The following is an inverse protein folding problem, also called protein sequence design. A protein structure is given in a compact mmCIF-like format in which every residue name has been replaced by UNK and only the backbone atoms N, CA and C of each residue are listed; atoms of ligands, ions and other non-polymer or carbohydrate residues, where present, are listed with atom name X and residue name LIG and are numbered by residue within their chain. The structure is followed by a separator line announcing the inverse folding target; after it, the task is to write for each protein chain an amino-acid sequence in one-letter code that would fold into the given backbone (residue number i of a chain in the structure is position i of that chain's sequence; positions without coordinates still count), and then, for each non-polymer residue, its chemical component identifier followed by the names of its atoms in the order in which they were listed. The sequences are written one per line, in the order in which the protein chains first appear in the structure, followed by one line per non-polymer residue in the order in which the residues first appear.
data_IF_082986931931
#
_entry.id   IF_082986931931
#
_cell.length_a   1.000
_cell.length_b   1.000
_cell.length_c   1.000
_cell.angle_alpha   90.00
_cell.angle_beta   90.00
_cell.angle_gamma   90.00
#
_symmetry.space_group_name_H-M   'P 1'
#
loop_
_entity.id
_entity.type
_entity.pdbx_description
1 polymer ?
#
# COMPACT_ATOMS: atom_id res chain seq x y z
N UNK A 1 3.88 -17.06 -16.54
CA UNK A 1 5.15 -17.12 -17.85
C UNK A 1 4.60 -16.58 -19.40
N UNK A 2 3.39 -17.64 -20.01
CA UNK A 2 2.87 -16.98 -20.95
C UNK A 2 2.56 -15.12 -21.55
N UNK A 3 1.67 -15.23 -19.90
CA UNK A 3 0.92 -13.98 -19.82
C UNK A 3 1.84 -12.55 -19.63
N UNK A 4 2.81 -13.27 -18.47
CA UNK A 4 3.92 -12.25 -18.54
C UNK A 4 4.96 -11.57 -19.77
N UNK A 5 5.54 -12.83 -20.24
CA UNK A 5 5.64 -11.82 -21.46
C UNK A 5 4.86 -11.47 -22.31
N UNK A 6 3.80 -11.37 -22.62
CA UNK A 6 2.87 -10.84 -23.29
C UNK A 6 2.43 -9.62 -22.78
N UNK A 7 2.16 -9.74 -21.44
CA UNK A 7 1.86 -8.42 -20.41
C UNK A 7 3.61 -7.42 -19.36
N UNK A 8 4.55 -7.33 -20.39
CA UNK A 8 5.48 -6.58 -18.88
C UNK A 8 5.06 -5.80 -18.65
N UNK A 9 4.11 -4.87 -19.03
CA UNK A 9 3.27 -3.38 -18.37
C UNK A 9 2.70 -3.66 -16.98
N UNK A 10 2.31 -5.46 -16.77
CA UNK A 10 1.49 -5.57 -15.91
C UNK A 10 1.86 -5.98 -14.30
N UNK A 11 3.03 -6.54 -14.13
CA UNK A 11 4.61 -7.08 -13.93
C UNK A 11 5.39 -5.54 -12.72
N UNK A 12 5.58 -6.53 -11.62
CA UNK A 12 6.44 -5.25 -10.86
C UNK A 12 5.49 -4.05 -10.42
N UNK A 13 3.85 -4.15 -10.24
CA UNK A 13 3.32 -2.71 -10.24
C UNK A 13 3.38 -2.58 -8.59
N UNK A 14 3.40 -1.32 -8.83
CA UNK A 14 3.31 -0.55 -7.46
C UNK A 14 2.38 0.38 -7.66
N UNK A 15 1.18 0.21 -6.68
CA UNK A 15 -0.41 0.57 -6.67
C UNK A 15 -0.35 1.86 -6.03
N UNK A 16 -0.14 3.16 -6.19
CA UNK A 16 -0.88 4.24 -5.28
C UNK A 16 -2.49 4.13 -5.36
N UNK A 17 -2.61 4.15 -4.27
CA UNK A 17 -4.38 4.54 -4.46
C UNK A 17 -4.25 5.37 -3.61
N UNK A 18 -5.23 6.47 -4.38
CA UNK A 18 -5.68 8.17 -3.93
C UNK A 18 -7.28 7.88 -3.32
N UNK A 19 -7.26 8.73 -2.24
CA UNK A 19 -8.67 9.32 -2.26
C UNK A 19 -8.68 10.85 -1.23
N UNK A 20 -9.62 11.17 -1.99
CA UNK A 20 -9.56 12.53 -1.50
C UNK A 20 -11.26 12.90 -0.56
N UNK A 21 -11.25 14.10 0.27
CA UNK A 21 -12.94 14.52 0.31
C UNK A 21 -13.85 15.04 -0.30
N UNK A 22 -13.75 15.36 -1.31
CA UNK A 22 -14.30 15.77 -2.57
C UNK A 22 -13.45 14.30 -3.65
N UNK A 23 -14.41 14.60 -4.70
CA UNK A 23 -13.85 13.67 -6.10
C UNK A 23 -13.02 14.66 -6.71
N UNK A 24 -12.83 16.13 -6.60
CA UNK A 24 -12.46 16.84 -7.14
C UNK A 24 -10.44 16.55 -6.92
N UNK A 25 -10.08 16.81 -5.49
CA UNK A 25 -9.29 16.92 -4.92
C UNK A 25 -8.81 15.43 -4.70
N UNK A 26 -9.18 14.37 -4.87
CA UNK A 26 -8.97 13.24 -5.49
C UNK A 26 -8.12 12.96 -6.52
N UNK A 27 -8.42 13.62 -7.40
CA UNK A 27 -8.44 14.13 -8.84
C UNK A 27 -6.89 14.76 -9.05
N UNK A 28 -7.14 15.67 -8.81
CA UNK A 28 -5.92 16.72 -8.33
C UNK A 28 -4.72 16.03 -7.76
N UNK A 29 -5.13 15.22 -6.74
CA UNK A 29 -3.99 14.62 -6.28
C UNK A 29 -3.52 13.68 -6.64
N UNK A 30 -4.27 13.00 -7.44
CA UNK A 30 -3.40 11.92 -8.17
C UNK A 30 -2.84 12.08 -9.67
N UNK A 31 -3.37 13.34 -10.60
CA UNK A 31 -2.37 14.08 -11.03
C UNK A 31 -1.49 14.51 -10.74
N UNK A 32 -1.21 15.17 -9.85
CA UNK A 32 -0.02 16.23 -9.23
C UNK A 32 0.87 14.90 -8.67
N UNK A 33 0.08 13.89 -8.13
CA UNK A 33 1.16 12.76 -7.89
C UNK A 33 1.89 12.23 -9.39
N UNK A 34 1.27 11.54 -10.04
CA UNK A 34 1.86 11.18 -11.61
C UNK A 34 2.84 12.48 -12.19
N UNK A 35 2.49 13.30 -12.29
CA UNK A 35 3.16 14.29 -12.71
C UNK A 35 4.53 14.53 -11.76
N UNK A 36 4.58 14.60 -10.43
CA UNK A 36 5.77 14.43 -9.80
C UNK A 36 6.88 13.62 -9.72
N UNK A 37 6.33 11.99 -10.64
CA UNK A 37 7.03 10.91 -10.28
C UNK A 37 7.30 10.76 -11.68
N UNK A 38 6.98 11.56 -12.61
CA UNK A 38 6.88 10.67 -14.35
C UNK A 38 8.44 11.23 -14.88
N UNK A 39 9.01 12.53 -14.37
CA UNK A 39 9.90 13.23 -14.54
C UNK A 39 11.18 12.02 -14.08
N UNK A 40 11.12 11.16 -13.27
CA UNK A 40 12.25 10.39 -12.29
C UNK A 40 12.46 9.22 -12.94
N UNK A 41 13.23 9.06 -14.31
CA UNK A 41 13.28 7.67 -15.02
C UNK A 41 14.41 6.82 -13.96
N UNK A 42 15.10 7.51 -12.93
CA UNK A 42 16.03 6.68 -12.81
C UNK A 42 15.71 5.45 -11.41
N UNK A 43 14.45 5.95 -11.20
CA UNK A 43 13.70 5.13 -9.59
C UNK A 43 12.44 4.43 -10.87
N UNK A 44 11.97 5.00 -11.45
CA UNK A 44 10.94 4.73 -12.32
C UNK A 44 10.73 4.62 -13.43
N UNK A 45 10.54 3.25 -14.00
CA UNK A 45 10.05 2.63 -15.48
C UNK A 45 8.83 3.29 -16.19
N UNK A 46 7.78 3.68 -15.90
CA UNK A 46 6.72 4.25 -15.81
C UNK A 46 5.67 4.57 -15.22
N UNK A 47 4.62 5.61 -14.80
CA UNK A 47 3.84 6.28 -14.33
C UNK A 47 2.71 6.49 -15.40
N UNK A 48 1.97 5.80 -14.89
CA UNK A 48 0.41 5.53 -15.65
C UNK A 48 -0.64 5.80 -14.99
N UNK A 49 -1.71 6.77 -15.49
CA UNK A 49 -3.21 6.90 -14.85
C UNK A 49 -4.19 6.13 -15.67
N UNK A 50 -4.34 5.23 -15.66
CA UNK A 50 -5.41 4.14 -16.93
C UNK A 50 -6.60 4.63 -16.97
N UNK A 51 -7.12 5.40 -15.68
CA UNK A 51 -8.76 5.84 -15.52
C UNK A 51 -8.58 7.22 -15.84
N UNK A 52 -7.61 8.11 -16.49
CA UNK A 52 -7.25 9.30 -16.81
C UNK A 52 -6.61 9.55 -18.18
N UNK A 53 -7.03 8.50 -18.97
CA UNK A 53 -6.62 8.52 -20.23
C UNK A 53 -7.44 9.51 -21.25
N UNK A 54 -6.72 10.14 -22.09
CA UNK A 54 -7.90 11.50 -23.08
C UNK A 54 -8.79 10.55 -23.45
N UNK A 55 -8.57 9.41 -24.35
CA UNK A 55 -9.93 8.89 -24.45
C UNK A 55 -10.69 8.96 -23.71
N UNK A 56 -10.57 8.70 -22.20
CA UNK A 56 -11.74 8.12 -21.32
C UNK A 56 -12.08 9.99 -20.83
N UNK A 57 -11.32 10.59 -20.84
CA UNK A 57 -11.39 12.07 -20.35
C UNK A 57 -12.64 12.74 -21.63
N UNK A 58 -12.49 12.07 -22.88
CA UNK A 58 -13.37 12.96 -23.91
C UNK A 58 -14.28 12.76 -24.28
N UNK A 59 -14.42 10.83 -23.64
CA UNK A 59 -15.76 10.04 -24.13
C UNK A 59 -16.04 9.34 -23.23
N UNK A 60 -15.85 9.69 -21.63
CA UNK A 60 -16.69 8.88 -20.72
C UNK A 60 -17.99 8.90 -20.50
N UNK A 61 -18.73 10.14 -20.84
CA UNK A 61 -20.17 9.72 -21.28
C UNK A 61 -20.93 9.19 -21.64
N UNK A 62 -20.38 8.30 -23.22
CA UNK A 62 -20.68 7.84 -23.81
C UNK A 62 -20.86 6.37 -23.00
N UNK A 63 -20.29 5.87 -21.97
CA UNK A 63 -20.11 4.48 -21.05
C UNK A 63 -21.72 4.64 -20.30
N UNK A 64 -22.21 5.38 -20.24
CA UNK A 64 -23.61 5.67 -19.41
C UNK A 64 -24.40 5.18 -20.35
N UNK A 65 -25.67 4.68 -19.78
CA UNK A 65 -27.07 4.08 -19.93
C UNK A 65 -27.29 5.32 -20.91
N UNK A 66 -28.71 5.31 -21.98
CA UNK A 66 -29.05 6.50 -22.50
C UNK A 66 -30.08 7.06 -21.71
N UNK A 67 -30.71 6.47 -20.44
CA UNK A 67 -31.56 7.22 -19.83
C UNK A 67 -30.84 8.31 -19.36
N UNK A 68 -29.83 7.73 -18.09
CA UNK A 68 -29.08 8.39 -17.54
C UNK A 68 -28.19 9.72 -17.82
N UNK A 69 -27.62 9.27 -19.48
CA UNK A 69 -26.94 10.11 -20.22
C UNK A 69 -28.28 11.09 -20.80
N UNK A 70 -29.46 10.85 -20.95
CA UNK A 70 -30.10 11.88 -21.35
C UNK A 70 -30.49 12.55 -19.65
N UNK A 71 -30.85 12.30 -18.74
CA UNK A 71 -31.42 13.15 -17.72
C UNK A 71 -30.02 13.99 -17.49
N UNK A 72 -28.96 13.65 -17.42
CA UNK A 72 -27.53 14.63 -17.19
C UNK A 72 -27.47 15.26 -18.08
N UNK A 73 -27.68 15.55 -19.56
CA UNK A 73 -27.97 16.34 -20.41
C UNK A 73 -28.92 17.58 -20.05
N UNK A 74 -29.96 16.71 -20.02
CA UNK A 74 -31.30 18.21 -19.31
C UNK A 74 -30.99 18.78 -18.17
N UNK A 75 -30.15 17.91 -17.24
CA UNK A 75 -30.06 18.95 -15.91
C UNK A 75 -28.79 19.89 -16.16
N UNK A 76 -27.80 19.48 -17.54
CA UNK A 76 -26.74 20.40 -17.18
C UNK A 76 -27.71 21.97 -18.54
N UNK A 77 -28.23 21.09 -19.58
CA UNK A 77 -28.85 22.63 -20.00
C UNK A 77 -29.82 23.28 -19.37
N UNK A 78 -30.26 22.55 -18.33
CA UNK A 78 -31.40 23.72 -17.33
C UNK A 78 -30.62 24.71 -16.52
N UNK A 79 -29.17 24.24 -15.92
CA UNK A 79 -27.88 25.00 -15.49
C UNK A 79 -27.29 25.45 -16.18
N UNK A 80 -27.27 25.98 -17.44
CA UNK A 80 -27.02 26.83 -18.52
C UNK A 80 -26.34 28.26 -18.20
N UNK A 81 -27.38 29.06 -17.68
CA UNK A 81 -27.55 30.24 -17.31
C UNK A 81 -26.82 30.34 -16.21
N UNK A 82 -26.74 29.64 -15.22
CA UNK A 82 -25.93 29.46 -14.05
C UNK A 82 -24.43 29.18 -14.23
N UNK A 83 -24.16 28.34 -14.97
CA UNK A 83 -22.55 27.83 -15.44
C UNK A 83 -21.88 28.87 -16.46
N UNK A 84 -22.78 29.52 -17.21
CA UNK A 84 -22.39 30.30 -18.18
C UNK A 84 -21.81 31.74 -17.14
N UNK A 85 -22.29 32.69 -16.31
CA UNK A 85 -22.03 33.48 -15.26
C UNK A 85 -21.26 32.54 -14.66
N UNK A 86 -21.12 31.97 -13.65
CA UNK A 86 -19.76 30.77 -13.03
C UNK A 86 -18.17 30.66 -14.15
N UNK A 87 -18.93 30.34 -15.04
CA UNK A 87 -17.87 30.44 -15.92
C UNK A 87 -17.02 31.61 -16.17
N UNK A 88 -17.85 32.89 -16.55
CA UNK A 88 -16.97 34.02 -16.72
C UNK A 88 -16.52 35.01 -15.64
N UNK A 89 -17.15 34.49 -14.19
CA UNK A 89 -16.76 34.90 -12.72
C UNK A 89 -16.92 33.80 -12.06
N UNK A 90 -15.72 33.20 -11.83
CA UNK A 90 -15.09 32.14 -11.14
C UNK A 90 -14.95 32.39 -9.33
N UNK A 91 -15.62 33.35 -9.22
CA UNK A 91 -15.15 34.35 -7.85
C UNK A 91 -16.63 34.01 -6.99
N UNK A 92 -16.62 34.29 -5.63
CA UNK A 92 -17.49 34.06 -4.81
C UNK A 92 -18.51 35.26 -4.82
N UNK A 93 -18.15 36.19 -5.56
CA UNK A 93 -18.82 37.51 -6.17
C UNK A 93 -19.68 36.83 -7.32
N UNK A 94 -19.16 36.21 -8.34
CA UNK A 94 -19.33 35.61 -9.77
C UNK A 94 -20.77 34.98 -8.54
N UNK A 95 -20.72 34.00 -8.24
CA UNK A 95 -21.54 32.79 -7.59
C UNK A 95 -22.31 33.49 -7.10
N UNK A 96 -22.56 34.92 -6.10
CA UNK A 96 -23.75 35.39 -5.55
C UNK A 96 -24.61 35.92 -6.54
N UNK A 97 -24.26 36.48 -7.61
CA UNK A 97 -24.73 37.08 -8.52
C UNK A 97 -25.33 36.24 -9.29
N UNK A 98 -24.97 34.84 -9.64
CA UNK A 98 -25.26 33.80 -10.14
C UNK A 98 -26.48 33.11 -9.62
N UNK A 99 -26.68 33.25 -8.06
CA UNK A 99 -27.81 32.76 -7.15
C UNK A 99 -28.92 34.02 -7.56
N UNK A 100 -28.56 35.00 -7.22
CA UNK A 100 -29.43 36.54 -7.52
C UNK A 100 -30.18 36.15 -9.14
N UNK A 101 -29.55 36.22 -9.70
CA UNK A 101 -30.31 35.76 -11.13
C UNK A 101 -31.55 34.99 -10.94
N UNK A 102 -30.77 33.96 -10.55
CA UNK A 102 -31.59 32.55 -10.18
C UNK A 102 -33.12 33.02 -9.03
N UNK A 103 -32.70 33.75 -8.10
CA UNK A 103 -33.81 34.47 -7.51
C UNK A 103 -34.50 35.19 -8.05
N UNK A 104 -34.05 36.23 -8.63
CA UNK A 104 -34.81 37.14 -9.87
C UNK A 104 -35.83 36.07 -10.78
N UNK A 105 -34.96 35.57 -11.39
CA UNK A 105 -35.92 34.68 -12.31
C UNK A 105 -37.29 33.67 -11.80
N UNK A 106 -36.65 33.41 -10.53
CA UNK A 106 -38.46 32.71 -9.48
C UNK A 106 -39.02 33.53 -9.35
N UNK A 107 -38.77 34.77 -9.47
CA UNK A 107 -39.46 35.63 -8.64
C UNK A 107 -40.67 36.67 -9.69
N UNK A 108 -39.65 36.45 -11.34
CA UNK A 108 -40.35 37.12 -12.28
C UNK A 108 -41.47 35.70 -12.75
N UNK A 109 -41.29 34.57 -12.16
CA UNK A 109 -41.75 33.26 -12.88
C UNK A 109 -41.45 33.29 -14.00
N UNK A 110 -40.03 33.07 -14.39
CA UNK A 110 -39.12 32.38 -15.62
C UNK A 110 -38.76 31.20 -15.13
N UNK A 111 -38.27 30.91 -13.67
CA UNK A 111 -37.89 29.77 -13.73
C UNK A 111 -38.25 28.99 -12.16
N UNK A 112 -38.35 27.31 -12.22
CA UNK A 112 -38.59 26.89 -11.24
C UNK A 112 -37.61 26.72 -10.35
N UNK A 113 -37.90 26.91 -8.54
CA UNK A 113 -36.94 26.55 -7.83
C UNK A 113 -36.44 25.16 -7.33
N UNK A 114 -37.15 24.33 -7.74
CA UNK A 114 -37.74 22.71 -7.70
C UNK A 114 -36.19 21.77 -8.26
N UNK A 115 -35.99 22.97 -9.57
CA UNK A 115 -34.50 21.88 -10.18
C UNK A 115 -33.20 22.50 -9.16
N UNK A 116 -33.01 24.17 -8.63
CA UNK A 116 -31.86 24.07 -8.13
C UNK A 116 -32.00 24.02 -6.17
N UNK A 117 -32.71 23.36 -5.78
CA UNK A 117 -32.74 22.71 -4.74
C UNK A 117 -31.68 21.97 -4.05
N UNK A 118 -31.50 20.76 -4.68
CA UNK A 118 -30.29 20.42 -4.94
C UNK A 118 -28.79 21.42 -4.71
N UNK A 119 -28.46 22.34 -5.50
CA UNK A 119 -27.53 22.59 -5.36
C UNK A 119 -27.81 24.15 -4.61
N UNK A 120 -28.69 24.08 -3.68
CA UNK A 120 -29.05 25.34 -2.82
C UNK A 120 -28.41 24.42 -1.56
N UNK A 121 -29.11 23.30 -1.32
CA UNK A 121 -28.98 22.53 0.10
C UNK A 121 -27.48 22.21 -0.29
N UNK A 122 -26.53 21.74 -1.47
CA UNK A 122 -25.14 22.13 -1.28
C UNK A 122 -24.42 23.39 -0.51
N UNK A 123 -24.82 23.95 -1.25
CA UNK A 123 -24.30 25.33 -0.53
C UNK A 123 -24.88 25.74 0.47
N UNK A 124 -25.75 25.68 1.21
CA UNK A 124 -26.21 25.94 2.74
C UNK A 124 -25.57 24.85 3.34
N UNK A 125 -25.49 23.91 2.98
CA UNK A 125 -24.48 22.83 3.63
C UNK A 125 -22.58 23.19 4.22
N UNK A 126 -22.09 23.89 2.36
CA UNK A 126 -21.38 24.17 2.43
C UNK A 126 -20.97 25.30 3.82
N UNK A 127 -22.03 25.98 3.34
CA UNK A 127 -21.83 27.60 4.68
C UNK A 127 -21.83 27.60 5.71
N UNK A 128 -22.85 26.93 6.48
CA UNK A 128 -23.49 26.52 7.57
C UNK A 128 -22.43 26.07 8.56
N UNK A 129 -21.52 24.87 7.64
CA UNK A 129 -20.01 24.34 8.36
C UNK A 129 -19.13 24.91 8.57
N UNK A 130 -18.77 26.18 7.23
CA UNK A 130 -17.63 27.34 7.34
C UNK A 130 -18.40 27.99 8.58
N UNK A 131 -19.61 28.53 8.55
CA UNK A 131 -19.81 29.10 9.88
C UNK A 131 -19.98 28.75 11.36
N UNK A 132 -19.74 27.56 11.22
CA UNK A 132 -19.65 26.53 12.41
C UNK A 132 -17.84 26.48 12.75
N UNK A 133 -16.99 27.04 11.72
CA UNK A 133 -15.43 26.88 12.36
C UNK A 133 -15.21 25.54 11.54
N UNK A 134 -16.05 24.70 10.58
CA UNK A 134 -15.53 23.43 10.27
C UNK A 134 -15.74 23.40 8.62
N UNK A 135 -15.23 24.23 7.81
CA UNK A 135 -15.40 24.44 6.29
C UNK A 135 -15.28 22.91 5.64
N UNK A 136 -15.97 22.87 5.06
CA UNK A 136 -15.78 20.93 4.19
C UNK A 136 -16.01 21.81 2.92
N UNK A 137 -15.16 21.40 1.77
CA UNK A 137 -15.00 21.65 0.49
C UNK A 137 -16.40 21.01 -0.43
N UNK A 138 -16.63 21.94 -0.92
CA UNK A 138 -17.85 21.69 -1.73
C UNK A 138 -17.49 20.95 -3.28
N UNK A 139 -18.04 19.88 -3.64
CA UNK A 139 -18.33 19.08 -4.48
C UNK A 139 -19.22 19.63 -5.88
N UNK A 140 -18.31 20.05 -6.92
CA UNK A 140 -18.83 20.91 -7.98
C UNK A 140 -19.54 19.59 -9.01
N UNK A 141 -18.54 18.09 -9.18
CA UNK A 141 -19.29 17.14 -9.60
C UNK A 141 -20.17 16.67 -9.02
N UNK A 142 -19.99 16.51 -8.01
CA UNK A 142 -21.52 15.43 -7.47
C UNK A 142 -22.49 16.83 -7.12
N UNK A 143 -22.53 17.89 -7.40
CA UNK A 143 -23.58 19.16 -7.52
C UNK A 143 -24.17 19.26 -8.68
N UNK A 144 -23.60 19.37 -9.47
CA UNK A 144 -23.92 18.86 -10.94
C UNK A 144 -23.83 17.26 -12.14
N UNK A 145 -23.84 16.59 -11.31
CA UNK A 145 -23.61 15.30 -11.80
C UNK A 145 -24.61 14.43 -10.85
N UNK A 146 -24.52 14.60 -9.46
CA UNK A 146 -25.47 13.81 -8.45
C UNK A 146 -24.81 12.74 -8.14
N UNK A 147 -25.34 11.43 -8.73
CA UNK A 147 -25.39 9.67 -8.22
C UNK A 147 -24.12 9.40 -9.15
N UNK A 148 -24.31 10.18 -10.48
CA UNK A 148 -22.93 10.11 -11.77
C UNK A 148 -21.73 10.18 -11.71
N UNK A 149 -21.81 11.34 -10.33
CA UNK A 149 -19.99 11.30 -9.99
C UNK A 149 -19.82 10.56 -9.10
N UNK A 150 -20.22 9.76 -8.58
CA UNK A 150 -20.19 8.51 -7.50
C UNK A 150 -19.36 7.23 -8.38
N UNK A 151 -19.96 7.18 -9.46
CA UNK A 151 -19.91 6.19 -10.77
C UNK A 151 -18.20 5.68 -11.42
N UNK A 152 -17.99 6.89 -10.84
CA UNK A 152 -15.96 6.99 -11.17
C UNK A 152 -15.45 6.01 -9.80
N UNK A 153 -16.24 5.85 -8.57
CA UNK A 153 -15.64 5.32 -7.30
C UNK A 153 -14.76 6.11 -6.59
N UNK A 154 -14.77 6.24 -5.68
CA UNK A 154 -14.09 7.13 -4.27
C UNK A 154 -12.87 7.15 -4.69
N UNK A 155 -11.81 6.34 -5.17
CA UNK A 155 -10.45 6.18 -5.15
C UNK A 155 -9.89 6.37 -6.99
N UNK A 156 -8.48 7.17 -6.85
CA UNK A 156 -7.58 7.46 -8.39
C UNK A 156 -6.83 6.40 -8.03
N UNK A 157 -6.39 5.51 -9.12
CA UNK A 157 -5.37 4.88 -9.12
C UNK A 157 -4.05 5.38 -10.38
N UNK A 158 -2.90 5.21 -9.52
CA UNK A 158 -1.38 5.64 -10.31
C UNK A 158 -0.66 4.59 -10.15
N UNK A 159 -0.77 3.86 -11.45
CA UNK A 159 -0.14 2.77 -11.67
C UNK A 159 1.79 2.92 -11.82
N UNK A 160 2.49 2.76 -11.10
CA UNK A 160 4.07 2.82 -11.29
C UNK A 160 4.50 1.94 -11.38
N UNK A 161 5.72 1.76 -11.94
CA UNK A 161 6.75 0.57 -12.17
C UNK A 161 7.50 1.26 -11.94
N UNK A 162 7.88 0.72 -10.70
CA UNK A 162 9.44 1.17 -10.10
C UNK A 162 10.61 0.44 -10.49
N UNK A 163 11.78 0.82 -10.46
CA UNK A 163 13.14 -0.07 -10.47
C UNK A 163 13.48 -0.77 -9.52
N UNK A 164 13.56 -1.69 -9.44
CA UNK A 164 14.05 -2.84 -8.37
C UNK A 164 15.23 -3.50 -8.12
N UNK A 165 15.77 -3.31 -7.12
CA UNK A 165 17.52 -3.53 -6.59
C UNK A 165 16.67 -4.60 -6.04
N UNK A 166 17.21 -5.92 -6.73
CA UNK A 166 17.25 -7.60 -6.00
C UNK A 166 18.43 -7.45 -5.39
N UNK A 167 19.33 -6.61 -5.29
CA UNK A 167 20.91 -6.88 -4.12
C UNK A 167 19.79 -6.63 -3.02
N UNK A 168 19.43 -6.02 -2.62
CA UNK A 168 17.89 -5.85 -1.62
C UNK A 168 17.56 -6.15 -1.05
N UNK A 169 17.36 -6.29 0.30
CA UNK A 169 16.35 -6.80 1.12
C UNK A 169 14.07 -6.84 0.43
N UNK A 170 14.45 -6.08 0.26
CA UNK A 170 12.87 -5.27 0.16
C UNK A 170 13.47 -4.26 -1.31
N UNK A 171 13.58 -4.86 -2.47
CA UNK A 171 14.01 -4.50 -3.58
C UNK A 171 12.87 -3.45 -4.07
N UNK A 172 11.84 -3.24 -4.23
CA UNK A 172 11.23 -1.80 -3.62
C UNK A 172 10.75 -0.35 -3.15
N UNK A 173 11.63 -1.00 -2.33
CA UNK A 173 12.01 -0.14 -0.72
C UNK A 173 12.15 1.25 -0.95
N UNK A 174 13.29 1.41 -1.84
CA UNK A 174 13.34 3.16 -2.31
C UNK A 174 12.21 3.62 -3.00
N UNK A 175 11.95 2.83 -3.80
CA UNK A 175 11.12 3.51 -4.87
C UNK A 175 9.53 3.57 -4.12
N UNK A 176 9.56 2.82 -3.27
CA UNK A 176 8.10 2.86 -2.32
C UNK A 176 7.99 4.37 -1.29
N UNK A 177 9.38 4.52 -1.25
CA UNK A 177 9.91 5.63 -0.48
C UNK A 177 9.95 6.56 -0.87
N UNK A 178 10.22 7.13 -1.85
CA UNK A 178 9.94 8.15 -2.98
C UNK A 178 9.15 8.09 -3.25
N UNK A 179 7.95 7.65 -3.51
CA UNK A 179 6.49 7.46 -3.96
C UNK A 179 5.46 8.71 -2.80
N UNK A 180 5.82 8.09 -1.20
CA UNK A 180 5.33 8.57 -0.22
C UNK A 180 6.25 9.68 0.24
N UNK A 181 7.57 10.05 -0.27
CA UNK A 181 7.71 11.36 0.26
C UNK A 181 7.22 12.44 -1.16
N UNK A 182 6.85 12.24 -2.15
CA UNK A 182 6.62 12.66 -3.16
C UNK A 182 4.79 13.03 -2.80
N UNK A 183 4.04 12.06 -2.32
CA UNK A 183 2.76 12.19 -2.12
C UNK A 183 2.48 13.20 -0.55
N UNK A 184 3.47 12.78 0.46
CA UNK A 184 3.54 13.97 1.44
C UNK A 184 3.92 15.48 1.58
N UNK A 185 4.30 15.60 0.08
CA UNK A 185 4.97 16.65 -0.65
C UNK A 185 3.48 17.48 -1.07
N UNK A 186 2.33 17.34 -1.24
CA UNK A 186 1.25 17.72 -1.94
C UNK A 186 0.40 18.24 -1.30
N UNK A 187 -0.24 19.52 -1.79
CA UNK A 187 -0.98 20.24 -1.37
C UNK A 187 -1.83 19.75 -0.56
N UNK A 188 -2.47 18.89 -1.05
CA UNK A 188 -4.25 18.42 -0.72
C UNK A 188 -3.63 17.37 0.56
N UNK A 189 -2.53 16.44 0.48
CA UNK A 189 -2.04 15.55 1.57
C UNK A 189 -1.72 16.73 2.32
N UNK A 190 -1.17 17.77 2.36
CA UNK A 190 -0.85 18.50 3.93
C UNK A 190 -1.51 19.07 4.36
N UNK A 191 -2.96 19.40 4.02
CA UNK A 191 -4.08 19.73 4.41
C UNK A 191 -4.87 18.87 5.37
N UNK A 192 -4.41 17.63 4.39
CA UNK A 192 -5.09 16.58 5.52
C UNK A 192 -6.97 16.21 4.83
N UNK A 193 -6.98 16.82 3.52
CA UNK A 193 -8.03 16.70 2.37
C UNK A 193 -7.67 15.47 1.74
N UNK A 194 -6.90 14.95 1.28
CA UNK A 194 -6.71 13.80 0.84
C UNK A 194 -5.75 12.66 1.54
N UNK A 195 -5.76 11.27 1.07
CA UNK A 195 -4.43 10.46 1.38
C UNK A 195 -4.47 9.26 0.01
N UNK A 196 -2.97 9.20 0.45
CA UNK A 196 -2.39 7.96 -0.81
C UNK A 196 -1.65 6.93 -0.06
N UNK A 197 -2.59 5.65 -0.55
CA UNK A 197 -1.83 4.41 0.41
C UNK A 197 -1.47 3.59 -1.03
N UNK A 198 -0.56 2.51 -0.17
CA UNK A 198 0.39 2.25 -1.36
C UNK A 198 -0.02 0.66 -1.25
N UNK A 199 -0.17 -0.20 -2.71
CA UNK A 199 -0.63 -1.70 -2.83
C UNK A 199 0.13 -1.81 -4.24
N UNK A 200 -0.21 -2.63 -4.62
CA UNK A 200 0.59 -4.12 -5.76
C UNK A 200 1.39 -4.54 -4.90
N UNK A 201 1.89 -5.74 -6.53
CA UNK A 201 2.87 -6.63 -6.08
C UNK A 201 3.95 -6.14 -5.10
N UNK A 202 4.78 -5.15 -5.83
CA UNK A 202 5.78 -4.57 -4.99
C UNK A 202 5.73 -4.32 -3.70
N UNK A 203 4.31 -3.30 -3.35
CA UNK A 203 4.02 -2.77 -2.51
C UNK A 203 4.37 -4.91 -1.12
N UNK A 204 3.12 -5.52 -1.64
CA UNK A 204 3.19 -6.57 -1.03
C UNK A 204 4.55 -7.72 -0.54
N UNK A 205 5.08 -7.90 -1.96
CA UNK A 205 6.18 -8.56 -1.75
C UNK A 205 7.44 -7.98 -0.72
N UNK A 206 7.27 -6.71 -0.90
CA UNK A 206 8.45 -6.23 0.43
C UNK A 206 8.09 -5.97 1.57
N UNK A 207 6.84 -5.88 1.97
CA UNK A 207 6.21 -5.87 3.35
C UNK A 207 5.88 -7.26 3.83
N UNK A 208 5.58 -8.07 3.25
CA UNK A 208 5.22 -9.58 3.73
C UNK A 208 7.16 -9.74 4.02
N UNK A 209 8.60 -9.54 3.17
CA UNK A 209 9.56 -9.97 3.63
C UNK A 209 10.28 -8.92 4.74
N UNK A 210 9.47 -7.99 4.77
CA UNK A 210 10.09 -7.08 5.74
C UNK A 210 9.80 -7.61 7.17
N UNK A 211 8.43 -7.82 7.35
CA UNK A 211 8.19 -8.45 8.73
C UNK A 211 8.47 -9.77 8.87
N UNK A 212 8.37 -10.72 7.85
CA UNK A 212 9.14 -11.88 8.42
C UNK A 212 10.53 -11.86 8.58
N UNK A 213 11.53 -10.86 8.09
CA UNK A 213 12.95 -11.07 8.39
C UNK A 213 12.75 -10.53 9.66
N UNK A 214 12.39 -9.31 9.80
CA UNK A 214 12.11 -8.67 11.12
C UNK A 214 11.89 -10.10 12.32
N UNK A 215 10.77 -10.32 11.98
CA UNK A 215 10.31 -11.96 13.15
C UNK A 215 11.21 -12.87 12.95
N UNK A 216 11.96 -12.94 11.59
CA UNK A 216 13.16 -14.23 12.16
C UNK A 216 14.35 -13.93 12.85
N UNK A 217 15.15 -12.60 13.29
CA UNK A 217 15.41 -12.90 14.51
C UNK A 217 15.79 -13.08 15.11
N UNK A 218 14.26 -12.62 16.16
CA UNK A 218 13.75 -12.64 16.87
C UNK A 218 13.10 -14.13 17.44
N UNK A 219 12.81 -14.90 16.33
CA UNK A 219 12.17 -16.26 16.64
C UNK A 219 13.36 -17.37 16.56
N UNK A 220 14.56 -16.56 15.64
CA UNK A 220 15.23 -17.71 16.06
C UNK A 220 16.16 -17.77 17.35
N UNK A 221 16.57 -15.84 17.94
CA UNK A 221 16.86 -15.79 19.38
C UNK A 221 16.39 -16.87 20.48
N UNK A 222 14.81 -16.63 20.22
CA UNK A 222 14.06 -17.36 21.24
C UNK A 222 13.94 -18.52 21.23
N UNK A 223 13.93 -18.96 19.79
CA UNK A 223 13.95 -20.65 20.03
C UNK A 223 15.33 -21.29 19.97
N UNK A 224 16.11 -20.76 19.82
CA UNK A 224 17.80 -21.25 20.53
C UNK A 224 18.18 -21.01 21.87
N UNK A 225 17.43 -19.78 22.34
CA UNK A 225 16.98 -19.55 23.88
C UNK A 225 16.64 -21.01 24.28
N UNK A 226 14.98 -20.82 24.14
CA UNK A 226 14.16 -22.00 24.60
C UNK A 226 15.05 -23.43 24.43
N UNK A 227 15.38 -23.57 23.43
CA UNK A 227 16.20 -24.94 23.08
C UNK A 227 17.44 -25.20 24.23
N UNK A 228 18.38 -24.04 24.36
CA UNK A 228 19.19 -23.97 25.62
C UNK A 228 18.97 -24.36 26.57
N UNK A 229 17.38 -23.96 26.78
CA UNK A 229 17.17 -24.06 28.51
C UNK A 229 16.48 -25.62 28.41
N UNK A 230 15.93 -25.98 27.77
CA UNK A 230 15.39 -27.32 27.27
C UNK A 230 16.84 -28.90 27.47
N UNK A 231 17.18 -28.26 26.70
CA UNK A 231 19.21 -29.22 26.88
C UNK A 231 19.38 -29.04 28.26
N UNK A 232 19.53 -28.16 28.83
CA UNK A 232 20.08 -28.06 30.49
C UNK A 232 19.18 -28.63 30.82
N UNK A 233 18.07 -28.18 31.21
CA UNK A 233 16.98 -29.26 31.78
C UNK A 233 17.19 -31.09 31.85
N UNK A 234 17.51 -31.20 30.46
CA UNK A 234 17.56 -32.33 29.69
C UNK A 234 18.90 -33.15 30.29
N UNK A 235 19.99 -32.57 30.48
CA UNK A 235 21.56 -33.01 30.94
C UNK A 235 21.95 -32.39 31.84
N UNK A 236 21.21 -31.21 32.55
CA UNK A 236 21.99 -30.67 33.92
C UNK A 236 23.58 -30.40 34.23
N UNK A 237 24.24 -30.75 32.96
CA UNK A 237 25.43 -30.04 32.86
C UNK A 237 26.29 -29.03 31.94
N UNK A 238 26.63 -28.27 32.16
CA UNK A 238 27.21 -27.25 31.32
C UNK A 238 28.16 -27.68 30.40
N UNK A 239 29.36 -28.75 30.79
CA UNK A 239 29.74 -29.48 29.95
C UNK A 239 29.18 -30.35 29.12
N UNK A 240 28.22 -30.72 29.25
CA UNK A 240 27.51 -31.26 27.44
C UNK A 240 26.97 -30.23 26.92
N UNK A 241 25.88 -29.86 27.34
CA UNK A 241 25.01 -28.58 26.95
C UNK A 241 26.04 -27.98 26.08
N UNK A 242 27.14 -26.92 26.11
CA UNK A 242 27.46 -26.17 25.64
C UNK A 242 28.35 -26.65 24.27
N UNK A 243 29.07 -27.74 24.27
CA UNK A 243 29.49 -28.58 23.40
C UNK A 243 28.07 -28.87 22.11
N UNK A 244 26.97 -28.88 22.76
CA UNK A 244 25.83 -29.34 21.80
C UNK A 244 25.55 -27.92 20.65
N UNK A 245 25.22 -26.68 21.65
CA UNK A 245 24.77 -25.33 21.33
C UNK A 245 25.96 -25.23 20.57
N UNK A 246 27.21 -25.68 20.29
CA UNK A 246 28.50 -25.50 19.64
C UNK A 246 28.29 -25.91 18.58
N UNK A 247 27.61 -27.07 18.51
CA UNK A 247 27.79 -28.29 17.08
C UNK A 247 26.35 -27.56 16.18
N UNK A 248 24.63 -26.96 17.06
CA UNK A 248 24.05 -26.40 16.28
C UNK A 248 24.50 -25.19 15.34
N UNK A 249 25.36 -24.16 16.36
CA UNK A 249 25.67 -23.02 16.27
C UNK A 249 26.48 -23.29 14.65
N UNK A 250 27.50 -24.49 14.56
CA UNK A 250 27.95 -24.55 13.43
C UNK A 250 27.41 -25.37 12.10
N UNK A 251 26.47 -26.21 12.60
CA UNK A 251 25.32 -26.54 11.73
C UNK A 251 24.48 -25.61 10.65
N UNK A 252 24.15 -24.60 11.61
CA UNK A 252 23.65 -23.86 10.84
C UNK A 252 23.75 -22.61 10.17
N UNK A 253 25.30 -21.96 10.71
CA UNK A 253 26.50 -21.56 10.17
C UNK A 253 26.95 -21.85 8.33
N UNK A 254 27.24 -23.74 8.90
CA UNK A 254 27.43 -24.14 7.39
C UNK A 254 26.19 -24.57 6.73
N UNK A 255 25.14 -24.88 6.92
CA UNK A 255 23.65 -24.59 6.32
C UNK A 255 23.66 -23.50 5.51
N UNK A 256 23.31 -22.49 6.40
CA UNK A 256 23.05 -21.06 5.61
C UNK A 256 24.62 -20.78 4.54
N UNK A 257 25.50 -20.82 5.01
CA UNK A 257 26.41 -20.83 4.20
C UNK A 257 26.92 -21.30 2.55
N UNK A 258 26.36 -22.86 2.92
CA UNK A 258 26.10 -23.64 1.46
C UNK A 258 25.04 -23.14 1.28
N UNK A 259 23.78 -22.85 1.17
CA UNK A 259 22.48 -22.55 1.00
C UNK A 259 22.88 -21.15 0.11
N UNK A 260 23.74 -20.05 0.75
CA UNK A 260 24.17 -18.75 0.02
C UNK A 260 24.77 -19.05 -1.28
N UNK A 261 25.66 -20.28 -0.97
CA UNK A 261 26.86 -20.65 -2.42
C UNK A 261 26.21 -21.20 -3.41
N UNK A 262 25.20 -22.18 -3.20
CA UNK A 262 24.30 -22.91 -3.99
C UNK A 262 23.36 -22.48 -4.75
N UNK A 263 22.17 -21.76 -4.06
CA UNK A 263 21.41 -20.83 -4.51
C UNK A 263 21.57 -19.58 -4.70
N UNK A 264 22.26 -19.03 -4.12
CA UNK A 264 22.46 -17.63 -4.13
C UNK A 264 21.38 -16.72 -3.99
N UNK A 265 19.72 -16.57 -3.28
CA UNK A 265 19.08 -16.12 -2.69
C UNK A 265 18.50 -16.77 -1.43
N UNK A 266 17.85 -15.98 -0.68
CA UNK A 266 16.80 -16.19 0.18
C UNK A 266 15.47 -15.70 0.15
N UNK A 267 14.64 -16.88 -0.12
CA UNK A 267 13.41 -16.19 -0.06
C UNK A 267 12.90 -16.30 1.25
N UNK A 268 11.31 -15.85 1.32
CA UNK A 268 10.76 -15.86 2.77
C UNK A 268 10.28 -17.11 3.35
N UNK A 269 10.40 -18.35 3.10
CA UNK A 269 10.54 -19.76 3.18
C UNK A 269 11.96 -19.86 3.42
N UNK A 270 12.58 -19.79 3.01
CA UNK A 270 14.20 -20.50 3.36
C UNK A 270 14.81 -19.33 4.72
N UNK A 271 14.11 -18.16 4.97
CA UNK A 271 14.72 -18.00 6.44
C UNK A 271 14.37 -18.11 7.12
N UNK A 272 12.76 -18.78 7.01
CA UNK A 272 12.06 -19.64 8.11
C UNK A 272 12.87 -21.15 8.60
N UNK A 273 13.37 -21.59 7.73
CA UNK A 273 14.27 -23.09 7.59
C UNK A 273 15.07 -22.73 9.15
N UNK A 274 15.97 -21.70 9.14
CA UNK A 274 17.38 -21.38 10.44
C UNK A 274 16.27 -21.50 11.58
N UNK A 275 14.81 -21.29 11.73
CA UNK A 275 14.55 -21.71 13.11
C UNK A 275 14.01 -23.22 13.19
N UNK A 276 13.55 -23.70 12.04
CA UNK A 276 13.06 -25.25 11.75
C UNK A 276 14.40 -26.31 11.99
N UNK A 277 15.60 -25.92 11.77
CA UNK A 277 16.75 -26.32 11.82
C UNK A 277 16.96 -26.91 13.45
N UNK A 278 16.49 -25.41 13.92
CA UNK A 278 17.45 -25.29 15.21
C UNK A 278 16.57 -25.96 16.11
N UNK A 279 15.33 -27.06 15.89
CA UNK A 279 14.55 -27.55 16.60
C UNK A 279 15.12 -29.11 15.83
N UNK A 280 14.71 -29.28 14.83
CA UNK A 280 15.47 -30.65 14.18
C UNK A 280 16.44 -31.44 15.08
N UNK A 281 17.68 -30.10 14.81
CA UNK A 281 19.32 -30.46 14.88
C UNK A 281 19.55 -31.23 15.87
N UNK A 282 18.91 -30.33 17.04
CA UNK A 282 18.92 -30.65 18.59
C UNK A 282 18.60 -32.26 18.88
N UNK A 283 17.66 -32.58 18.41
CA UNK A 283 17.03 -33.69 18.49
C UNK A 283 17.96 -35.19 18.40
N UNK A 284 18.85 -34.93 17.46
CA UNK A 284 19.87 -35.63 17.17
C UNK A 284 21.60 -35.84 18.48
N UNK A 285 21.26 -34.71 18.48
CA UNK A 285 22.29 -34.67 19.45
C UNK A 285 22.12 -34.75 21.35
N UNK A 286 20.73 -34.55 21.50
CA UNK A 286 19.95 -35.22 22.73
C UNK A 286 19.72 -36.63 22.59
N UNK A 287 19.66 -37.39 21.85
CA UNK A 287 19.61 -38.05 21.61
C UNK A 287 21.12 -39.30 21.94
N UNK A 288 21.99 -38.31 21.05
CA UNK A 288 23.35 -39.16 20.71
C UNK A 288 24.17 -39.07 22.36
N UNK A 289 24.11 -37.80 22.78
CA UNK A 289 24.57 -37.32 24.59
C UNK A 289 23.29 -38.38 25.81
N UNK A 290 22.46 -38.36 25.44
CA UNK A 290 21.48 -39.42 26.48
C UNK A 290 22.33 -40.78 26.23
N UNK A 291 22.34 -40.86 25.24
CA UNK A 291 23.02 -42.54 24.66
C UNK A 291 24.50 -43.02 25.41
N UNK A 292 24.82 -41.78 24.77
CA UNK A 292 26.65 -41.67 25.72
C UNK A 292 26.75 -41.39 27.37
N UNK A 293 25.60 -40.94 28.01
CA UNK A 293 25.65 -41.15 29.31
C UNK A 293 25.00 -42.61 29.74
N UNK A 294 24.31 -43.03 29.06
CA UNK A 294 23.72 -44.38 29.47
C UNK A 294 24.81 -45.40 29.66
N UNK A 295 26.10 -44.74 28.38
CA UNK A 295 26.73 -46.03 27.92
C UNK A 295 27.74 -45.61 28.92
N UNK A 296 28.00 -44.46 29.66
CA UNK A 296 28.95 -44.20 31.16
C UNK A 296 28.60 -44.68 31.94
N UNK A 297 27.61 -44.62 32.34
CA UNK A 297 26.91 -45.67 33.47
C UNK A 297 27.37 -46.94 33.69
N UNK A 298 26.69 -47.69 32.44
CA UNK A 298 26.76 -49.13 32.09
C UNK A 298 28.58 -49.53 32.21
N UNK A 299 28.90 -48.71 31.59
CA UNK A 299 30.60 -49.18 31.53
C UNK A 299 31.47 -48.38 31.97
N UNK A 300 31.80 -48.50 33.49
CA UNK A 300 32.48 -47.38 34.17
C UNK A 300 34.17 -47.68 33.83
N UNK A 301 34.45 -49.25 33.44
CA UNK A 301 35.82 -49.66 33.03
C UNK A 301 36.82 -48.77 32.20
N UNK A 302 35.81 -47.85 30.97
CA UNK A 302 36.46 -47.50 29.80
C UNK A 302 37.53 -46.56 30.38
N UNK A 303 37.61 -45.74 31.36
CA UNK A 303 38.75 -45.09 32.16
C UNK A 303 39.76 -44.80 31.75
N UNK A 304 40.58 -46.28 31.75
CA UNK A 304 41.64 -46.57 31.84
C UNK A 304 42.01 -46.67 29.91
N UNK A 305 41.87 -45.96 29.32
CA UNK A 305 42.79 -45.64 28.39
C UNK A 305 43.92 -44.18 28.73
N UNK A 306 44.77 -43.90 28.27
CA UNK A 306 45.72 -42.35 29.34
C UNK A 306 45.69 -41.34 28.41
N UNK A 307 45.83 -40.67 28.93
CA UNK A 307 45.97 -39.17 27.93
C UNK A 307 47.49 -39.31 27.19
N UNK A 308 47.44 -38.70 26.26
CA UNK A 308 48.18 -38.52 25.50
C UNK A 308 47.99 -37.69 24.15
#
# INVERSE_FOLDING_TARGET
MAIDRAFPRQQDLLVAVVSGTTPEEAEETADALAAALAPDRAHFKSVDRPDNSPYLVRNGLLFLDTATLTNLLNATIDAQPFLGQLAADPSLRGLMSALGLIAQGVDAGQADLGAFTPALAGFHTALSRAAAGKPEPLSWQRLLAGSVADLAGKYRFVLIRPVLDYGALQPGAASSALVRAAAAALPNIRAGRAEVHLTGQVALDDEEFGTVAHGAVTGLLVSFALVGVLLFLAVRTWRIAVPILLTLVLGLLATTGFAALAVGTLNLVSVAFAVLFTGIAVDFTIQFAVRYREERIAHPAARAAPAA
#
